data_IF_646048627992
#
_entry.id   IF_646048627992
#
_cell.length_a   1.000
_cell.length_b   1.000
_cell.length_c   1.000
_cell.angle_alpha   90.00
_cell.angle_beta   90.00
_cell.angle_gamma   90.00
#
_symmetry.space_group_name_H-M   'P 1'
#
loop_
_entity.id
_entity.type
_entity.pdbx_description
1 polymer ?
#
# COMPACT_ATOMS: atom_id res chain seq x y z
N UNK A 1 13.68 -24.42 -38.00
CA UNK A 1 13.06 -23.28 -38.42
C UNK A 1 11.90 -23.35 -38.36
N UNK A 2 10.61 -23.87 -38.41
CA UNK A 2 9.66 -23.63 -38.16
C UNK A 2 9.20 -23.47 -36.82
N UNK A 3 9.62 -23.95 -35.96
CA UNK A 3 9.19 -23.67 -34.61
C UNK A 3 9.62 -21.96 -33.52
N UNK A 4 10.59 -20.98 -34.60
CA UNK A 4 10.79 -20.13 -34.12
C UNK A 4 9.90 -18.87 -35.12
N UNK A 5 9.46 -19.02 -36.17
CA UNK A 5 8.54 -18.63 -36.93
C UNK A 5 7.18 -18.85 -36.08
N UNK A 6 6.85 -19.34 -35.21
CA UNK A 6 5.33 -19.72 -34.64
C UNK A 6 5.82 -19.10 -33.38
N UNK A 7 6.69 -19.20 -32.51
CA UNK A 7 7.02 -18.31 -31.10
C UNK A 7 7.04 -16.90 -31.84
N UNK A 8 7.46 -16.39 -32.94
CA UNK A 8 7.58 -15.10 -33.43
C UNK A 8 5.96 -14.50 -33.82
N UNK A 9 5.31 -15.41 -34.47
CA UNK A 9 3.74 -14.83 -34.59
C UNK A 9 3.02 -14.53 -33.83
N UNK A 10 3.07 -16.01 -32.35
CA UNK A 10 2.54 -15.63 -30.86
C UNK A 10 2.78 -14.11 -30.50
N UNK A 11 3.98 -13.68 -30.19
CA UNK A 11 4.79 -12.44 -29.48
C UNK A 11 4.17 -11.25 -30.32
N UNK A 12 3.73 -11.86 -32.06
CA UNK A 12 2.93 -10.43 -32.51
C UNK A 12 2.00 -10.09 -32.15
N UNK A 13 0.98 -11.87 -32.08
CA UNK A 13 -0.40 -11.10 -31.94
C UNK A 13 -0.70 -11.07 -30.60
N UNK A 14 -0.18 -11.22 -30.05
CA UNK A 14 0.03 -10.78 -27.84
C UNK A 14 0.12 -9.55 -27.85
N UNK A 15 1.32 -9.21 -29.14
CA UNK A 15 1.70 -7.32 -28.52
C UNK A 15 0.60 -6.86 -29.28
N UNK A 16 -0.24 -7.25 -30.16
CA UNK A 16 -1.30 -6.38 -30.93
C UNK A 16 -2.29 -6.19 -30.23
N UNK A 17 -2.67 -7.66 -29.40
CA UNK A 17 -3.93 -7.44 -28.59
C UNK A 17 -3.80 -6.15 -27.61
N UNK A 18 -2.32 -6.74 -26.91
CA UNK A 18 -2.63 -5.71 -25.88
C UNK A 18 -2.57 -4.46 -26.09
N UNK A 19 -1.80 -3.58 -27.37
CA UNK A 19 -1.78 -2.50 -28.01
C UNK A 19 -3.42 -2.28 -28.08
N UNK A 20 -3.88 -2.77 -28.73
CA UNK A 20 -5.66 -2.91 -29.18
C UNK A 20 -6.33 -2.43 -28.06
N UNK A 21 -6.06 -3.03 -26.90
CA UNK A 21 -6.59 -3.71 -25.34
C UNK A 21 -6.53 -1.82 -24.76
N UNK A 22 -4.98 -1.51 -24.83
CA UNK A 22 -4.63 -0.24 -24.46
C UNK A 22 -5.04 0.90 -25.22
N UNK A 23 -5.56 0.91 -26.36
CA UNK A 23 -6.25 1.83 -27.34
C UNK A 23 -7.61 2.29 -27.20
N UNK A 24 -8.65 0.99 -26.59
CA UNK A 24 -9.55 0.64 -26.32
C UNK A 24 -9.59 1.13 -25.13
N UNK A 25 -8.78 1.21 -23.94
CA UNK A 25 -8.76 1.57 -22.74
C UNK A 25 -8.79 3.11 -22.41
N UNK A 26 -8.35 3.79 -23.78
CA UNK A 26 -8.00 5.16 -23.65
C UNK A 26 -9.60 5.74 -24.43
N UNK A 27 -10.02 4.90 -24.98
CA UNK A 27 -11.66 5.75 -25.80
C UNK A 27 -12.32 5.46 -24.52
N UNK A 28 -12.62 4.52 -23.54
CA UNK A 28 -13.78 4.67 -22.71
C UNK A 28 -13.88 5.84 -22.11
N UNK A 29 -15.05 6.08 -21.87
CA UNK A 29 -15.74 7.31 -20.99
C UNK A 29 -15.36 7.03 -19.66
N UNK A 30 -16.00 8.15 -19.30
CA UNK A 30 -15.53 7.94 -17.32
C UNK A 30 -16.64 6.90 -16.85
N UNK A 31 -17.56 7.15 -17.39
CA UNK A 31 -18.97 6.15 -16.81
C UNK A 31 -18.10 4.72 -17.09
N UNK A 32 -17.93 3.99 -18.44
CA UNK A 32 -17.19 2.92 -18.60
C UNK A 32 -16.42 2.34 -17.88
N UNK A 33 -15.29 3.68 -17.24
CA UNK A 33 -13.62 3.41 -16.67
C UNK A 33 -14.50 2.90 -15.32
N UNK A 34 -15.46 3.80 -14.55
CA UNK A 34 -15.85 3.12 -13.38
C UNK A 34 -16.91 2.48 -13.54
N UNK A 35 -17.57 1.96 -14.12
CA UNK A 35 -18.32 0.66 -14.54
C UNK A 35 -17.94 -0.89 -14.46
N UNK A 36 -16.09 -0.67 -15.17
CA UNK A 36 -15.35 -1.25 -15.44
C UNK A 36 -14.61 -2.42 -13.76
N UNK A 37 -14.01 -0.76 -13.55
CA UNK A 37 -12.76 -0.95 -12.41
C UNK A 37 -14.40 -1.42 -11.35
N UNK A 38 -15.28 -1.20 -11.10
CA UNK A 38 -16.36 -1.37 -9.77
C UNK A 38 -16.84 -2.67 -10.02
N UNK A 39 -16.96 -3.25 -11.06
CA UNK A 39 -17.19 -4.74 -11.48
C UNK A 39 -15.94 -5.47 -10.96
N UNK A 40 -14.76 -4.99 -11.20
CA UNK A 40 -14.08 -5.81 -11.05
C UNK A 40 -13.56 -6.03 -10.00
N UNK A 41 -13.51 -4.53 -8.96
CA UNK A 41 -13.83 -4.69 -7.36
C UNK A 41 -14.73 -5.39 -6.83
N UNK A 42 -15.73 -5.17 -6.96
CA UNK A 42 -16.82 -5.55 -6.34
C UNK A 42 -17.77 -6.84 -6.61
N UNK A 43 -17.58 -7.16 -7.98
CA UNK A 43 -18.16 -8.16 -8.53
C UNK A 43 -19.27 -8.15 -8.47
N UNK A 44 -19.74 -6.59 -8.76
CA UNK A 44 -21.26 -6.16 -9.41
C UNK A 44 -21.38 -4.97 -10.02
N UNK A 45 -22.98 -4.44 -10.68
CA UNK A 45 -22.71 -3.42 -11.37
C UNK A 45 -23.23 -2.03 -10.13
N UNK A 46 -22.61 -1.09 -10.47
CA UNK A 46 -22.70 0.16 -9.86
C UNK A 46 -24.02 0.47 -9.43
N UNK A 47 -23.88 0.85 -8.34
CA UNK A 47 -25.92 1.64 -7.76
C UNK A 47 -25.66 2.54 -7.38
N UNK A 48 -26.32 3.72 -7.63
CA UNK A 48 -26.86 4.70 -6.88
C UNK A 48 -27.00 4.65 -5.39
N UNK A 49 -27.31 5.93 -4.87
CA UNK A 49 -27.74 5.91 -3.43
C UNK A 49 -29.20 6.22 -3.45
N UNK A 50 -30.46 6.13 -2.73
CA UNK A 50 -31.29 6.43 -3.00
C UNK A 50 -31.54 7.74 -1.87
N UNK A 51 -30.73 8.09 -1.21
CA UNK A 51 -30.71 9.44 -0.42
C UNK A 51 -29.82 10.52 -0.84
N UNK A 52 -28.70 9.85 -1.53
CA UNK A 52 -27.90 11.03 -2.01
C UNK A 52 -27.03 10.66 -4.03
N UNK A 53 -27.93 10.73 -4.37
CA UNK A 53 -27.43 9.99 -5.95
C UNK A 53 -26.31 11.17 -6.81
N UNK A 54 -26.44 12.18 -6.42
CA UNK A 54 -25.39 12.92 -6.54
C UNK A 54 -24.06 12.35 -6.19
N UNK A 55 -23.61 12.30 -4.68
CA UNK A 55 -22.42 12.48 -3.98
C UNK A 55 -22.22 11.10 -4.56
N UNK A 56 -23.11 9.99 -4.79
CA UNK A 56 -22.39 8.93 -4.92
C UNK A 56 -22.18 8.84 -6.43
N UNK A 57 -22.72 9.32 -7.22
CA UNK A 57 -22.01 9.32 -8.42
C UNK A 57 -20.64 10.02 -8.65
N UNK A 58 -20.08 10.86 -7.83
CA UNK A 58 -19.28 12.15 -8.10
C UNK A 58 -18.20 10.82 -7.26
N UNK A 59 -18.30 10.29 -6.10
CA UNK A 59 -17.85 9.60 -5.79
C UNK A 59 -16.69 8.24 -6.36
N UNK A 60 -17.94 7.41 -7.11
CA UNK A 60 -18.06 6.09 -8.05
C UNK A 60 -17.05 6.80 -9.17
N UNK A 61 -17.43 7.75 -9.60
CA UNK A 61 -16.94 8.27 -11.51
C UNK A 61 -15.54 9.24 -10.75
N UNK A 62 -15.45 9.25 -9.71
CA UNK A 62 -13.81 9.96 -9.46
C UNK A 62 -12.81 8.70 -8.72
N UNK A 63 -13.37 7.82 -8.11
CA UNK A 63 -12.65 6.65 -7.85
C UNK A 63 -12.28 5.66 -8.88
N UNK A 64 -13.64 5.46 -9.21
CA UNK A 64 -13.23 4.31 -10.64
C UNK A 64 -13.10 4.40 -11.77
N UNK A 65 -13.64 5.93 -12.11
CA UNK A 65 -13.38 6.50 -13.40
C UNK A 65 -12.30 7.14 -13.85
N UNK A 66 -11.72 7.65 -12.57
CA UNK A 66 -10.06 8.64 -13.14
C UNK A 66 -9.13 8.37 -11.75
N UNK A 67 -9.40 7.82 -10.56
CA UNK A 67 -8.17 7.90 -9.97
C UNK A 67 -7.47 6.77 -10.18
N UNK A 68 -8.15 5.47 -10.68
CA UNK A 68 -7.51 4.08 -10.86
C UNK A 68 -6.81 3.81 -12.24
N UNK A 69 -6.95 5.00 -13.11
CA UNK A 69 -5.82 5.40 -14.06
C UNK A 69 -5.07 6.03 -14.22
N UNK A 70 -4.92 6.56 -13.20
CA UNK A 70 -3.46 7.52 -13.03
C UNK A 70 -2.58 6.87 -11.96
N UNK A 71 -1.31 6.60 -13.07
CA UNK A 71 -0.42 5.92 -12.46
C UNK A 71 -0.24 4.66 -12.60
N UNK A 72 1.17 3.67 -12.66
CA UNK A 72 1.19 3.10 -12.98
C UNK A 72 1.58 1.54 -11.51
N UNK A 73 0.35 1.59 -11.34
CA UNK A 73 -0.23 0.81 -10.08
C UNK A 73 -0.86 -0.45 -10.33
N UNK A 74 -0.63 -1.79 -9.77
CA UNK A 74 -1.63 -3.02 -10.14
C UNK A 74 -2.64 -2.82 -9.16
N UNK A 75 -3.88 -3.32 -9.60
CA UNK A 75 -5.43 -3.27 -9.10
C UNK A 75 -5.03 -3.68 -7.41
N UNK A 76 -4.35 -4.78 -7.25
CA UNK A 76 -3.69 -5.47 -5.75
C UNK A 76 -2.99 -4.27 -4.88
N UNK A 77 -2.02 -3.92 -5.58
CA UNK A 77 -1.70 -2.47 -4.64
C UNK A 77 -2.91 -1.67 -4.44
N UNK A 78 -3.31 -1.20 -5.33
CA UNK A 78 -4.31 -0.33 -5.27
C UNK A 78 -5.24 -0.74 -4.01
N UNK A 79 -5.55 -1.54 -3.83
CA UNK A 79 -6.44 -1.91 -3.15
C UNK A 79 -5.84 -2.16 -1.46
N UNK A 80 -4.76 -2.36 -1.31
CA UNK A 80 -3.57 -2.68 -0.27
C UNK A 80 -3.21 -0.99 0.33
N UNK A 81 -2.99 -0.49 -0.73
CA UNK A 81 -3.12 1.47 -0.18
C UNK A 81 -4.59 2.07 0.62
N UNK A 82 -5.66 1.33 -0.44
CA UNK A 82 -7.03 1.52 0.28
C UNK A 82 -7.07 1.15 1.17
N UNK A 83 -6.65 -0.60 1.45
CA UNK A 83 -7.05 -0.93 2.93
C UNK A 83 -5.90 -0.13 4.18
N UNK A 84 -5.06 -0.06 3.67
CA UNK A 84 -4.04 0.72 4.93
C UNK A 84 -4.69 2.24 5.26
N UNK A 85 -5.24 3.16 4.24
CA UNK A 85 -5.85 4.32 4.12
C UNK A 85 -6.36 4.28 5.26
N UNK A 86 -7.59 3.57 5.08
CA UNK A 86 -8.75 3.22 5.78
C UNK A 86 -8.58 2.60 7.24
N UNK A 87 -7.71 1.39 7.30
CA UNK A 87 -6.63 1.07 8.55
C UNK A 87 -6.81 2.42 9.19
N UNK A 88 -5.98 2.74 8.77
CA UNK A 88 -5.29 4.17 9.36
C UNK A 88 -6.90 5.54 9.77
N UNK A 89 -7.40 5.79 8.76
CA UNK A 89 -8.60 6.14 9.05
C UNK A 89 -9.74 5.97 10.05
N UNK A 90 -9.90 4.50 10.67
CA UNK A 90 -10.66 3.61 11.72
C UNK A 90 -12.39 3.67 10.58
N UNK A 91 -12.30 3.97 9.21
CA UNK A 91 -13.22 3.38 8.59
C UNK A 91 -14.13 2.73 8.20
N UNK A 92 -13.98 1.57 9.09
CA UNK A 92 -14.23 0.31 9.12
C UNK A 92 -15.96 -0.35 8.29
N UNK A 93 -16.89 0.26 7.85
CA UNK A 93 -17.24 0.06 6.97
C UNK A 93 -17.02 -0.17 5.50
N UNK A 94 -16.53 1.04 5.25
CA UNK A 94 -15.57 1.00 4.09
C UNK A 94 -14.39 0.12 3.71
N UNK A 95 -13.56 0.15 4.84
CA UNK A 95 -12.69 -1.11 4.91
C UNK A 95 -12.87 -2.29 5.06
N UNK A 96 -14.20 -2.85 5.36
CA UNK A 96 -14.85 -4.28 4.92
C UNK A 96 -15.24 -4.59 3.81
N UNK A 97 -15.45 -3.49 2.94
CA UNK A 97 -15.79 -3.45 1.53
C UNK A 97 -14.53 -3.27 0.71
N UNK A 98 -13.52 -2.82 1.17
CA UNK A 98 -12.06 -2.71 0.47
C UNK A 98 -11.40 -3.99 1.02
N UNK A 99 -11.14 -4.44 1.84
CA UNK A 99 -11.09 -5.63 2.08
C UNK A 99 -11.48 -6.90 1.15
N UNK A 100 -12.73 -7.08 1.25
CA UNK A 100 -13.24 -7.98 -0.50
C UNK A 100 -12.80 -7.49 -1.57
N UNK A 101 -12.58 -5.96 -1.66
CA UNK A 101 -11.96 -5.93 -3.15
C UNK A 101 -10.66 -6.20 -3.50
N UNK A 102 -10.23 -6.18 -2.95
CA UNK A 102 -8.35 -6.66 -2.49
C UNK A 102 -8.30 -8.40 -2.58
N UNK A 103 -9.48 -9.03 -1.95
CA UNK A 103 -9.30 -10.31 -1.94
C UNK A 103 -9.76 -10.28 -3.63
N UNK A 104 -11.13 -9.66 -3.86
CA UNK A 104 -11.11 -9.89 -5.62
C UNK A 104 -10.02 -9.60 -6.59
N UNK A 105 -9.39 -8.95 -6.37
CA UNK A 105 -8.38 -8.70 -7.53
C UNK A 105 -6.89 -9.61 -7.18
N UNK A 106 -7.25 -10.46 -6.65
CA UNK A 106 -6.25 -11.50 -6.32
C UNK A 106 -5.09 -11.21 -5.49
N UNK A 107 -5.76 -10.50 -4.23
CA UNK A 107 -4.54 -10.16 -3.02
C UNK A 107 -4.86 -11.14 -2.21
N UNK A 108 -4.08 -11.91 -1.99
CA UNK A 108 -4.53 -13.21 -0.68
C UNK A 108 -4.72 -12.74 0.36
N UNK A 109 -5.12 -13.53 1.44
CA UNK A 109 -5.71 -13.02 2.76
C UNK A 109 -4.12 -12.65 3.86
N UNK A 110 -3.07 -13.36 3.56
CA UNK A 110 -1.99 -13.14 3.83
C UNK A 110 -1.24 -11.35 3.72
N UNK A 111 -1.23 -11.21 2.49
CA UNK A 111 -1.30 -9.74 1.82
C UNK A 111 -1.90 -8.97 2.48
N UNK A 112 -3.68 -9.27 2.64
CA UNK A 112 -4.26 -8.10 3.33
C UNK A 112 -3.76 -8.11 4.77
N UNK A 113 -3.80 -8.87 4.93
CA UNK A 113 -3.12 -9.44 6.98
C UNK A 113 -2.35 -8.56 6.95
N UNK A 114 -0.95 -8.95 6.47
CA UNK A 114 -0.31 -8.18 6.58
C UNK A 114 0.08 -6.54 6.59
N UNK A 115 -0.72 -6.06 5.59
CA UNK A 115 -1.10 -4.44 5.13
C UNK A 115 -1.86 -3.80 6.55
N UNK A 116 -2.54 -4.23 7.24
CA UNK A 116 -3.33 -3.87 8.38
C UNK A 116 -2.63 -4.24 9.52
N UNK A 117 -1.47 -5.30 9.61
CA UNK A 117 -0.13 -5.36 10.66
C UNK A 117 0.42 -4.46 10.59
N UNK A 118 0.97 -4.29 9.30
CA UNK A 118 1.73 -2.72 9.21
C UNK A 118 1.60 -1.65 9.72
N UNK A 119 0.12 -1.50 9.81
CA UNK A 119 0.14 -0.54 10.16
C UNK A 119 0.15 -0.22 11.97
N UNK A 120 0.25 -1.38 12.58
CA UNK A 120 0.49 -0.72 13.91
C UNK A 120 1.60 -0.21 14.44
N UNK A 121 2.64 -0.45 14.22
CA UNK A 121 3.71 0.65 14.68
C UNK A 121 3.51 2.02 14.49
N UNK A 122 2.65 2.74 13.28
CA UNK A 122 2.09 3.97 13.42
C UNK A 122 0.94 4.91 13.71
N UNK A 123 -0.13 3.69 13.92
CA UNK A 123 -1.62 4.20 14.56
C UNK A 123 -1.98 3.37 15.81
N UNK A 124 -0.63 2.55 16.47
CA UNK A 124 -0.92 1.69 17.58
C UNK A 124 -1.90 0.78 17.72
N UNK A 125 -1.51 -0.13 19.07
CA UNK A 125 -2.54 -1.25 18.56
C UNK A 125 -3.83 -1.45 18.69
N UNK A 126 -4.52 -0.25 19.69
CA UNK A 126 -6.33 -0.50 19.18
C UNK A 126 -6.67 -0.57 18.38
N UNK A 127 -6.15 0.72 17.42
CA UNK A 127 -6.54 1.16 16.10
C UNK A 127 -6.70 -0.27 15.32
N UNK A 128 -5.45 -0.52 15.20
CA UNK A 128 -4.90 -1.98 14.29
C UNK A 128 -5.82 -2.98 14.77
N UNK A 129 -6.24 -3.15 16.00
CA UNK A 129 -7.13 -4.55 16.83
C UNK A 129 -8.48 -4.43 15.82
N UNK A 130 -9.01 -3.24 15.75
CA UNK A 130 -10.50 -3.06 15.42
C UNK A 130 -10.36 -3.55 13.89
N UNK A 131 -9.74 -3.11 12.79
CA UNK A 131 -9.50 -3.25 11.46
C UNK A 131 -8.91 -4.93 11.36
N UNK A 132 -8.36 -5.21 11.98
CA UNK A 132 -8.26 -6.76 12.35
C UNK A 132 -9.29 -7.67 12.65
N UNK A 133 -10.21 -6.72 13.76
CA UNK A 133 -11.84 -7.66 13.84
C UNK A 133 -12.21 -7.58 12.54
N UNK A 134 -12.45 -6.48 11.42
CA UNK A 134 -13.47 -6.49 10.24
C UNK A 134 -12.58 -7.24 9.67
N UNK A 135 -11.31 -7.55 9.30
CA UNK A 135 -10.71 -8.76 8.20
C UNK A 135 -10.99 -9.74 8.63
N UNK A 136 -11.01 -10.08 10.51
CA UNK A 136 -11.24 -11.44 10.50
C UNK A 136 -13.05 -11.97 10.33
N UNK A 137 -13.34 -10.87 10.35
CA UNK A 137 -15.11 -11.22 9.95
C UNK A 137 -14.89 -11.42 8.33
N UNK A 138 -14.46 -10.84 7.51
CA UNK A 138 -14.38 -10.95 5.68
C UNK A 138 -13.97 -12.12 5.71
N UNK A 139 -13.00 -12.66 6.10
CA UNK A 139 -12.42 -14.11 6.19
C UNK A 139 -13.20 -15.48 6.35
N UNK A 140 -13.77 -14.87 7.31
CA UNK A 140 -15.17 -15.99 8.01
C UNK A 140 -16.16 -15.61 7.28
N UNK A 141 -16.69 -14.52 6.51
CA UNK A 141 -17.88 -15.01 5.17
C UNK A 141 -16.94 -15.45 4.65
N UNK A 142 -16.23 -15.45 3.82
CA UNK A 142 -15.56 -16.41 2.94
C UNK A 142 -15.18 -17.86 2.92
N UNK A 143 -15.58 -18.16 4.26
CA UNK A 143 -15.24 -19.43 4.45
C UNK A 143 -13.89 -20.10 4.25
N UNK A 144 -13.20 -19.07 4.83
CA UNK A 144 -11.43 -18.96 4.78
C UNK A 144 -11.22 -19.40 6.72
N UNK A 145 -10.78 -20.37 6.78
CA UNK A 145 -10.08 -20.89 7.89
C UNK A 145 -9.27 -19.92 8.45
N UNK A 146 -9.30 -19.66 10.17
CA UNK A 146 -8.60 -19.37 10.92
C UNK A 146 -7.79 -20.13 11.92
N UNK A 147 -6.56 -19.80 12.26
CA UNK A 147 -5.55 -18.76 12.48
C UNK A 147 -4.98 -18.80 10.68
N UNK A 148 -4.61 -17.80 10.38
CA UNK A 148 -4.23 -18.20 8.98
C UNK A 148 -2.56 -18.48 9.19
N UNK A 149 -1.40 -18.13 8.60
CA UNK A 149 -0.11 -18.73 8.87
C UNK A 149 0.40 -17.69 9.48
N UNK A 150 1.54 -18.47 9.86
CA UNK A 150 2.43 -17.07 10.99
C UNK A 150 3.32 -16.84 9.92
N UNK A 151 3.08 -15.42 9.87
CA UNK A 151 4.60 -14.80 8.82
C UNK A 151 5.66 -14.10 9.60
N UNK A 152 5.70 -14.60 10.68
CA UNK A 152 7.18 -14.02 11.45
C UNK A 152 8.35 -14.63 11.05
N UNK A 153 9.55 -13.97 11.20
CA UNK A 153 10.75 -14.54 10.60
C UNK A 153 11.61 -14.34 11.57
N UNK A 154 11.50 -14.36 12.63
CA UNK A 154 12.42 -13.54 13.82
C UNK A 154 12.15 -14.74 15.00
N UNK A 155 12.67 -15.18 15.80
CA UNK A 155 12.55 -15.25 17.83
C UNK A 155 13.45 -14.27 18.50
N UNK A 156 12.83 -14.76 19.56
CA UNK A 156 13.38 -13.35 21.11
C UNK A 156 14.96 -13.12 20.87
N UNK A 157 15.60 -14.38 20.61
CA UNK A 157 17.57 -14.13 20.23
C UNK A 157 17.87 -13.74 19.26
N UNK A 158 17.06 -13.27 18.17
CA UNK A 158 17.68 -12.57 17.19
C UNK A 158 16.56 -11.67 16.51
N UNK A 159 16.27 -11.40 17.09
CA UNK A 159 15.06 -9.90 17.39
C UNK A 159 15.64 -8.68 16.86
N UNK A 160 16.72 -8.30 17.80
CA UNK A 160 16.81 -6.95 17.93
C UNK A 160 17.91 -6.64 16.96
N UNK A 161 19.04 -7.71 16.46
CA UNK A 161 20.02 -8.22 15.18
C UNK A 161 19.22 -8.09 14.04
N UNK A 162 17.82 -8.66 13.99
CA UNK A 162 17.83 -8.57 12.51
C UNK A 162 16.61 -7.14 12.35
N UNK A 163 16.33 -6.90 12.98
CA UNK A 163 15.33 -5.69 13.21
C UNK A 163 16.72 -4.15 12.85
N UNK A 164 17.63 -4.51 13.77
CA UNK A 164 19.16 -3.30 13.37
C UNK A 164 19.36 -3.78 12.22
N UNK A 165 19.37 -4.83 11.78
CA UNK A 165 19.90 -5.13 10.06
C UNK A 165 19.06 -4.45 9.05
N UNK A 166 17.79 -4.51 9.24
CA UNK A 166 16.96 -4.05 8.23
C UNK A 166 16.71 -2.45 8.10
N UNK A 167 16.34 -2.07 9.32
CA UNK A 167 16.55 -0.61 9.80
C UNK A 167 17.61 0.39 9.59
N UNK A 168 19.26 -0.32 9.40
CA UNK A 168 20.10 0.05 9.17
C UNK A 168 20.49 0.16 6.97
N UNK A 169 20.15 -0.51 6.78
CA UNK A 169 19.56 -1.05 5.36
C UNK A 169 18.93 0.39 4.54
N UNK A 170 18.12 0.50 5.15
CA UNK A 170 16.67 1.35 4.80
C UNK A 170 17.20 3.28 5.02
N UNK A 171 17.41 3.33 6.57
CA UNK A 171 17.44 4.07 7.42
C UNK A 171 18.95 4.68 7.53
N UNK A 172 20.38 3.91 7.77
CA UNK A 172 21.57 3.97 8.57
C UNK A 172 21.28 4.24 9.44
N UNK A 173 21.68 5.01 10.31
CA UNK A 173 22.23 5.80 11.75
C UNK A 173 21.12 6.65 12.02
N UNK A 174 20.26 7.43 11.43
CA UNK A 174 19.60 8.20 11.36
C UNK A 174 18.66 7.63 12.71
N UNK A 175 18.18 7.28 12.75
CA UNK A 175 16.85 6.86 13.67
C UNK A 175 17.58 7.00 15.18
N UNK A 176 18.95 6.48 15.13
CA UNK A 176 19.98 6.01 16.23
C UNK A 176 20.51 7.73 16.42
N UNK A 177 20.75 8.78 15.77
CA UNK A 177 20.71 9.85 15.64
C UNK A 177 19.61 10.29 16.06
N UNK A 178 18.76 10.58 15.68
CA UNK A 178 17.35 11.31 16.30
C UNK A 178 16.86 11.28 17.82
N UNK A 179 17.30 10.08 18.17
CA UNK A 179 17.77 10.15 20.06
C UNK A 179 18.45 10.27 20.73
N UNK A 180 19.58 10.73 19.94
CA UNK A 180 21.21 11.12 21.01
C UNK A 180 20.84 12.69 21.59
N UNK A 181 19.42 13.23 21.64
CA UNK A 181 19.18 14.42 22.31
C UNK A 181 18.48 13.64 23.97
N UNK A 182 17.62 12.78 23.53
CA UNK A 182 17.17 12.16 25.00
C UNK A 182 18.18 11.82 26.14
N UNK A 183 17.75 12.06 27.59
CA UNK A 183 18.61 11.76 28.50
C UNK A 183 18.46 10.05 28.68
N UNK A 184 19.35 8.97 29.38
CA UNK A 184 19.29 8.01 29.52
C UNK A 184 18.12 7.59 30.08
N UNK A 185 17.09 6.51 30.86
CA UNK A 185 17.64 5.53 29.88
C UNK A 185 16.43 5.74 28.65
N UNK A 186 15.76 6.37 27.93
CA UNK A 186 14.97 7.22 26.88
C UNK A 186 15.89 6.72 25.99
N UNK A 187 16.93 7.61 25.90
CA UNK A 187 17.66 7.15 24.83
C UNK A 187 18.16 5.87 24.11
N UNK A 188 18.42 5.14 24.89
CA UNK A 188 18.63 3.56 24.63
C UNK A 188 17.29 3.13 24.17
N UNK A 189 16.44 2.73 24.98
CA UNK A 189 15.24 2.29 25.33
C UNK A 189 13.82 2.75 24.31
N UNK A 190 13.76 3.83 23.64
CA UNK A 190 13.03 4.39 22.91
C UNK A 190 13.36 3.91 21.13
N UNK A 191 14.74 4.07 20.88
CA UNK A 191 15.80 3.54 19.77
C UNK A 191 15.57 2.03 19.95
N UNK A 192 15.47 1.25 21.05
CA UNK A 192 15.50 -0.28 20.91
C UNK A 192 14.43 -0.64 20.86
N UNK A 193 13.20 -0.28 21.29
CA UNK A 193 11.93 -0.49 20.57
C UNK A 193 11.52 0.29 19.39
N UNK A 194 11.81 1.39 19.08
CA UNK A 194 12.03 1.29 17.56
C UNK A 194 12.24 0.24 16.05
N UNK A 195 13.68 -0.61 16.74
CA UNK A 195 14.58 -1.33 16.37
C UNK A 195 13.28 -3.01 16.06
N UNK A 196 13.20 -3.29 17.86
CA UNK A 196 12.58 -4.27 18.43
C UNK A 196 11.21 -4.67 17.56
N UNK A 197 10.22 -3.41 18.02
CA UNK A 197 8.90 -3.63 17.31
C UNK A 197 8.49 -2.75 16.10
N UNK A 198 9.13 -1.92 15.53
CA UNK A 198 8.52 -1.44 14.21
C UNK A 198 9.33 -2.21 12.92
N UNK A 199 10.86 -2.63 13.17
CA UNK A 199 11.83 -2.70 12.15
C UNK A 199 11.68 -4.34 12.20
N UNK A 200 11.88 -5.20 14.00
CA UNK A 200 11.81 -6.76 13.83
C UNK A 200 10.23 -7.59 13.94
N UNK A 201 9.70 -6.85 14.78
CA UNK A 201 8.13 -7.34 15.10
C UNK A 201 6.95 -7.51 13.33
N UNK A 202 7.86 -5.80 12.31
CA UNK A 202 6.62 -5.91 11.40
C UNK A 202 7.48 -5.73 10.38
N UNK A 203 8.42 -5.20 10.04
CA UNK A 203 9.41 -5.27 8.80
C UNK A 203 9.35 -6.53 7.97
N UNK A 204 10.24 -7.34 9.31
CA UNK A 204 11.01 -8.35 8.89
C UNK A 204 9.83 -9.89 8.38
N UNK A 205 8.42 -9.38 8.71
CA UNK A 205 7.66 -10.64 8.10
C UNK A 205 7.62 -10.58 6.78
N UNK A 206 7.30 -12.15 6.66
CA UNK A 206 6.66 -12.64 4.81
C UNK A 206 5.36 -11.99 4.87
N UNK A 207 4.98 -12.00 3.21
CA UNK A 207 3.69 -12.04 3.19
C UNK A 207 3.36 -10.57 2.52
N UNK A 208 4.31 -9.66 2.33
CA UNK A 208 4.55 -8.36 1.63
C UNK A 208 5.88 -8.12 1.42
N UNK A 209 6.68 -7.84 0.30
CA UNK A 209 7.74 -7.15 -0.19
C UNK A 209 8.25 -5.99 0.71
N UNK A 210 9.27 -5.90 0.26
CA UNK A 210 10.10 -4.81 1.12
C UNK A 210 9.71 -3.04 0.64
N UNK A 211 9.28 -3.36 -1.14
CA UNK A 211 8.64 -2.10 -1.75
C UNK A 211 7.44 -1.96 -0.97
N UNK A 212 6.54 -3.03 -0.94
CA UNK A 212 4.91 -2.84 -0.21
C UNK A 212 5.23 -2.17 1.01
N UNK A 213 5.83 -2.66 1.38
CA UNK A 213 6.04 -2.45 3.29
C UNK A 213 6.22 -0.63 2.88
N UNK A 214 6.99 0.02 2.38
CA UNK A 214 7.45 1.30 2.50
C UNK A 214 6.78 2.34 1.65
N UNK A 215 5.99 1.29 0.36
CA UNK A 215 5.24 2.11 0.02
C UNK A 215 3.76 2.58 1.21
N UNK A 216 3.11 1.62 1.44
CA UNK A 216 2.23 1.54 2.14
C UNK A 216 2.46 2.17 3.60
N UNK A 217 3.68 2.16 4.36
CA UNK A 217 4.24 2.81 5.13
C UNK A 217 4.32 4.73 4.50
N UNK A 218 4.30 4.98 4.02
CA UNK A 218 4.40 6.05 3.22
C UNK A 218 2.61 6.81 3.10
N UNK A 219 2.08 5.54 2.68
CA UNK A 219 0.46 5.97 3.03
C UNK A 219 -0.26 6.06 3.87
N UNK A 220 0.31 5.06 4.95
CA UNK A 220 -0.31 5.55 6.99
C UNK A 220 0.11 6.62 7.37
N UNK A 221 1.78 7.51 6.73
CA UNK A 221 2.24 8.78 7.44
C UNK A 221 1.52 10.10 6.34
N UNK A 222 0.96 9.94 5.55
CA UNK A 222 0.46 10.38 4.59
C UNK A 222 -0.86 11.04 5.52
N UNK A 223 -1.85 9.80 5.78
CA UNK A 223 -2.93 9.47 6.31
C UNK A 223 -2.99 10.28 7.56
N UNK A 224 -2.04 10.25 8.61
CA UNK A 224 -1.39 10.51 9.57
C UNK A 224 -1.13 12.03 9.62
N UNK A 225 -0.81 12.48 8.39
CA UNK A 225 -0.01 14.02 8.34
C UNK A 225 0.80 14.33 9.40
N UNK A 226 1.96 13.15 9.13
CA UNK A 226 3.17 12.52 10.18
C UNK A 226 4.29 13.65 9.13
N UNK A 227 4.18 14.82 9.08
CA UNK A 227 5.07 15.43 7.68
C UNK A 227 7.12 15.35 8.12
N UNK A 228 6.77 15.12 9.88
CA UNK A 228 8.41 15.32 10.25
C UNK A 228 9.11 13.59 9.61
N UNK A 229 8.23 12.27 9.42
CA UNK A 229 8.63 11.43 9.09
C UNK A 229 8.38 11.10 7.55
N UNK A 230 7.57 11.86 6.66
CA UNK A 230 6.90 11.30 5.48
C UNK A 230 9.00 11.16 4.59
N UNK A 231 9.56 12.29 4.85
CA UNK A 231 10.85 12.61 4.26
C UNK A 231 11.75 11.43 4.19
N UNK A 232 11.56 10.80 5.19
CA UNK A 232 12.42 9.44 5.66
C UNK A 232 12.27 8.21 4.85
N UNK A 233 10.52 8.42 4.92
CA UNK A 233 9.62 7.28 4.07
C UNK A 233 9.72 7.41 2.93
N UNK A 234 9.69 8.54 2.09
CA UNK A 234 10.14 8.84 0.51
C UNK A 234 11.61 8.53 0.18
N UNK A 235 12.98 8.50 0.95
CA UNK A 235 13.73 7.50 0.54
C UNK A 235 13.90 6.16 0.88
N UNK A 236 13.29 6.08 1.48
CA UNK A 236 12.87 4.49 2.63
C UNK A 236 12.72 4.04 0.94
N UNK A 237 11.66 4.20 0.49
CA UNK A 237 10.91 3.96 -0.91
C UNK A 237 11.57 3.68 -2.03
N UNK A 238 12.62 4.88 -2.59
CA UNK A 238 13.69 5.11 -3.24
C UNK A 238 14.82 3.79 -3.20
N UNK A 239 14.91 3.07 -1.87
CA UNK A 239 16.04 2.83 -1.46
C UNK A 239 15.38 1.37 -1.78
N UNK A 240 14.16 1.01 -1.25
CA UNK A 240 13.22 -0.26 -1.49
C UNK A 240 12.87 -0.16 -2.89
N UNK A 241 13.37 0.24 -3.99
CA UNK A 241 12.93 0.29 -5.69
C UNK A 241 11.97 0.70 -6.03
N UNK A 242 11.03 1.59 -5.10
CA UNK A 242 10.00 2.30 -5.58
C UNK A 242 10.46 3.60 -6.04
N UNK A 243 10.57 4.09 -7.38
CA UNK A 243 10.99 5.33 -7.94
C UNK A 243 9.65 6.35 -7.94
N UNK A 244 9.85 7.54 -7.63
CA UNK A 244 8.59 8.55 -7.58
C UNK A 244 7.68 8.65 -8.35
N UNK A 245 7.39 7.92 -9.67
CA UNK A 245 6.13 7.79 -10.32
C UNK A 245 5.09 7.07 -9.84
N UNK A 246 6.11 5.56 -8.77
CA UNK A 246 5.48 4.96 -8.21
C UNK A 246 5.17 5.62 -6.77
N UNK A 247 5.60 6.22 -6.18
CA UNK A 247 5.42 7.08 -5.01
C UNK A 247 4.14 8.12 -5.41
N UNK A 248 4.36 8.74 -6.53
CA UNK A 248 2.79 9.66 -6.73
C UNK A 248 1.56 9.06 -7.34
N UNK A 249 2.09 7.84 -7.58
CA UNK A 249 0.84 6.90 -7.95
C UNK A 249 -0.07 6.59 -7.09
N UNK A 250 0.38 6.32 -5.63
CA UNK A 250 0.19 5.80 -4.50
C UNK A 250 -0.43 6.57 -3.59
N UNK A 251 0.00 8.25 -3.81
CA UNK A 251 -0.25 9.17 -3.52
C UNK A 251 -1.81 9.81 -4.03
N UNK A 252 -1.89 9.65 -5.52
CA UNK A 252 -3.29 10.13 -6.55
C UNK A 252 -4.14 8.80 -5.50
N UNK A 253 -4.21 7.48 -5.57
CA UNK A 253 -4.75 6.44 -5.19
C UNK A 253 -5.40 6.56 -3.66
N UNK A 254 -4.59 7.52 -2.99
CA UNK A 254 -5.22 8.12 -1.80
C UNK A 254 -5.84 8.65 -1.89
N UNK A 255 -6.10 9.38 -2.23
CA UNK A 255 -6.53 10.98 -2.59
C UNK A 255 -8.54 10.78 -1.90
N UNK A 256 -9.25 10.11 -2.52
CA UNK A 256 -10.25 9.84 -2.12
C UNK A 256 -10.48 9.65 -0.80
N UNK A 257 -9.64 8.89 -0.44
CA UNK A 257 -10.10 8.32 1.03
C UNK A 257 -9.47 9.05 2.39
N UNK A 258 -8.49 9.93 1.91
CA UNK A 258 -6.91 10.71 2.60
C UNK A 258 -7.52 12.30 3.16
N UNK A 259 -8.31 12.76 1.64
CA UNK A 259 -8.18 14.14 1.01
C UNK A 259 -7.46 14.69 0.66
N UNK A 260 -7.46 15.70 -0.15
CA UNK A 260 -6.10 16.35 -1.18
C UNK A 260 -5.40 16.95 -0.13
N UNK A 261 -5.50 17.58 0.86
CA UNK A 261 -4.49 18.48 1.35
C UNK A 261 -3.55 17.79 2.02
N UNK A 262 -3.60 16.45 2.99
CA UNK A 262 -2.36 15.56 3.08
C UNK A 262 -1.79 15.28 1.77
N UNK A 263 -2.81 14.73 0.99
CA UNK A 263 -1.79 14.02 -0.28
C UNK A 263 -1.39 15.18 -0.93
N UNK A 264 -1.52 15.78 -1.44
CA UNK A 264 -0.87 17.11 -2.04
C UNK A 264 0.78 17.93 -1.14
N UNK A 265 0.30 17.78 0.14
CA UNK A 265 1.67 18.09 0.80
C UNK A 265 2.70 16.50 0.73
N UNK A 266 2.43 15.39 0.78
CA UNK A 266 3.51 14.53 0.64
C UNK A 266 3.88 14.72 -1.14
N UNK A 267 3.18 14.69 -2.01
CA UNK A 267 3.27 15.20 -3.40
C UNK A 267 4.44 15.90 -3.51
N UNK A 268 4.42 17.08 -2.80
CA UNK A 268 5.16 18.17 -3.11
C UNK A 268 6.41 18.05 -2.37
N UNK A 269 6.86 17.12 -1.40
CA UNK A 269 7.87 16.62 -0.63
C UNK A 269 8.54 15.49 -1.57
N UNK A 270 8.21 14.17 -2.29
CA UNK A 270 8.23 13.58 -3.38
C UNK A 270 8.93 14.36 -4.42
N UNK A 271 8.33 15.38 -5.04
CA UNK A 271 8.40 16.58 -6.22
C UNK A 271 9.87 17.06 -5.81
N UNK A 272 10.24 17.54 -4.68
CA UNK A 272 11.15 18.30 -4.16
C UNK A 272 12.67 17.22 -4.06
N UNK A 273 12.21 15.96 -3.77
CA UNK A 273 13.22 15.26 -3.18
C UNK A 273 14.10 15.10 -4.55
N UNK A 274 15.48 15.33 -3.83
CA UNK A 274 16.59 14.61 -4.92
C UNK A 274 17.14 13.39 -4.83
N UNK A 275 16.96 12.86 -6.14
CA UNK A 275 17.49 11.51 -6.89
C UNK A 275 19.28 10.69 -6.48
N UNK A 276 19.97 11.86 -6.76
CA UNK A 276 21.31 11.78 -7.22
C UNK A 276 22.25 10.78 -6.20
N UNK A 277 21.28 10.86 -4.97
CA UNK A 277 22.35 9.75 -4.33
C UNK A 277 21.89 8.41 -3.95
N UNK A 278 20.73 7.85 -4.22
CA UNK A 278 20.07 6.48 -3.85
C UNK A 278 20.13 5.77 -4.81
N UNK A 279 20.70 4.47 -4.62
CA UNK A 279 20.73 2.90 -5.41
C UNK A 279 19.52 2.25 -4.55
N UNK A 280 18.95 1.32 -5.33
CA UNK A 280 17.91 0.43 -4.57
C UNK A 280 18.76 -0.78 -3.99
N UNK A 281 18.17 -1.09 -3.22
CA UNK A 281 19.29 -1.83 -2.39
C UNK A 281 18.90 -3.15 -2.57
N UNK A 282 17.84 -3.59 -4.03
CA UNK A 282 17.59 -4.78 -4.45
C UNK A 282 17.81 -4.11 -5.80
N UNK A 283 18.34 -4.69 -6.63
CA UNK A 283 18.44 -4.95 -7.94
C UNK A 283 17.84 -5.67 -8.80
#
# INVERSE_FOLDING_TARGET
MKFFKYVLALHLILFSTFAQAQEKEKQMTREERADKVYEELFAAKRSGSPTDPEFMEILQRLIFGEVFYVGELSPQDRELITVVSLTTMQTLPQLKAHINAALNVGNTPLQVRESIYLAAPFIGFPRTLNAVGVFNEVIKERGINLPLENMATITEENRFEKGLALQKELYGDEVKQAMQALPEPYQTEVSDMLTKFCFSDFYTRNGLTLQQKELLSLVILTTLGAEKQIPAHIIGNLKAGNDKNRQLAAMVQAIPYIGLPNALATINLIKETKIENYKPIYE
#
